data_IF_563500668428
#
_entry.id   IF_563500668428
#
_cell.length_a   1.000
_cell.length_b   1.000
_cell.length_c   1.000
_cell.angle_alpha   90.00
_cell.angle_beta   90.00
_cell.angle_gamma   90.00
#
_symmetry.space_group_name_H-M   'P 1'
#
loop_
_entity.id
_entity.type
_entity.pdbx_description
1 polymer ?
#
# COMPACT_ATOMS: atom_id res chain seq x y z
N UNK A 1 0.36 4.23 14.63
CA UNK A 1 1.16 4.37 14.64
C UNK A 1 2.04 2.74 14.61
N UNK A 2 2.31 1.82 13.45
CA UNK A 2 2.55 0.35 13.57
C UNK A 2 4.13 0.22 13.81
N UNK A 3 4.85 -0.73 13.69
CA UNK A 3 6.05 -1.50 14.39
C UNK A 3 7.09 -0.64 13.38
N UNK A 4 8.38 -0.21 13.64
CA UNK A 4 9.60 0.47 13.12
C UNK A 4 10.26 -0.57 13.77
N UNK A 5 11.04 -1.50 12.93
CA UNK A 5 12.29 -2.38 12.68
C UNK A 5 13.10 -2.28 12.36
N UNK A 6 14.29 -2.42 12.80
CA UNK A 6 15.84 -2.35 12.26
C UNK A 6 15.88 -4.25 11.05
N UNK A 7 15.80 -4.42 10.36
CA UNK A 7 16.32 -5.57 9.84
C UNK A 7 17.81 -6.12 9.66
N UNK A 8 18.45 -4.97 9.51
CA UNK A 8 20.37 -5.00 9.09
C UNK A 8 20.38 -3.48 9.65
N UNK A 9 21.71 -3.07 9.50
CA UNK A 9 22.41 -2.06 9.83
C UNK A 9 21.71 -0.72 8.81
N UNK A 10 21.42 -1.43 7.51
CA UNK A 10 20.66 -0.17 6.54
C UNK A 10 19.50 -0.13 6.12
N UNK A 11 18.64 -1.15 6.67
CA UNK A 11 17.72 -1.96 6.08
C UNK A 11 16.49 -2.06 7.04
N UNK A 12 15.38 -1.09 7.36
CA UNK A 12 14.47 -0.69 8.17
C UNK A 12 13.19 -1.21 7.66
N UNK A 13 12.11 -1.80 8.29
CA UNK A 13 10.44 -1.76 7.84
C UNK A 13 9.71 -0.76 8.62
N UNK A 14 8.62 -0.77 8.16
CA UNK A 14 7.66 -0.04 8.83
C UNK A 14 6.17 -0.59 8.58
N UNK A 15 5.65 -0.43 9.66
CA UNK A 15 4.13 -1.60 9.03
C UNK A 15 3.41 -0.20 9.43
N UNK A 16 2.33 -0.08 7.90
CA UNK A 16 1.29 1.11 8.23
C UNK A 16 -0.07 0.18 6.98
N UNK A 17 -1.06 0.97 8.35
CA UNK A 17 -2.28 0.25 7.63
C UNK A 17 -3.24 1.62 7.58
N UNK A 18 -3.02 1.68 5.83
CA UNK A 18 -3.45 3.25 5.72
C UNK A 18 -5.02 2.73 5.42
N UNK A 19 -5.74 3.97 5.99
CA UNK A 19 -7.84 3.48 5.54
C UNK A 19 -8.03 4.44 4.63
N UNK A 20 -7.26 4.85 3.22
CA UNK A 20 -6.74 5.34 1.83
C UNK A 20 -5.90 7.00 1.54
N UNK A 21 -6.22 6.94 1.01
CA UNK A 21 -5.06 8.52 0.77
C UNK A 21 -4.00 7.91 0.05
N UNK A 22 -2.98 8.75 0.52
CA UNK A 22 -1.23 8.56 0.39
C UNK A 22 -0.41 8.37 1.38
N UNK A 23 0.46 7.48 1.73
CA UNK A 23 1.32 7.17 2.72
C UNK A 23 2.69 7.67 2.12
N UNK A 24 3.53 8.68 3.40
CA UNK A 24 4.54 9.02 2.96
C UNK A 24 5.59 8.66 3.95
N UNK A 25 6.67 8.26 3.69
CA UNK A 25 8.17 7.81 4.68
C UNK A 25 8.78 8.98 4.52
N UNK A 26 9.32 9.33 5.18
CA UNK A 26 10.48 10.71 5.34
C UNK A 26 11.48 10.21 6.21
N UNK A 27 12.79 10.07 6.18
CA UNK A 27 13.84 10.04 6.38
C UNK A 27 14.78 11.60 6.66
N UNK A 28 14.73 12.09 7.55
CA UNK A 28 15.00 13.58 7.98
C UNK A 28 16.48 13.69 7.86
N UNK A 29 16.99 14.84 7.26
CA UNK A 29 18.61 15.36 7.74
C UNK A 29 19.07 14.69 8.82
N UNK A 30 20.33 14.61 9.18
CA UNK A 30 20.90 13.88 9.98
C UNK A 30 20.33 12.85 10.45
N UNK A 31 19.10 12.13 10.41
CA UNK A 31 18.83 11.04 11.34
C UNK A 31 19.17 9.95 11.00
N UNK A 32 20.72 9.76 10.59
CA UNK A 32 21.71 8.60 10.92
C UNK A 32 22.95 9.30 10.87
N UNK A 33 24.10 8.45 11.37
CA UNK A 33 25.57 8.86 11.44
C UNK A 33 26.57 7.89 11.12
N UNK A 34 27.04 7.77 9.82
CA UNK A 34 27.87 6.83 10.15
C UNK A 34 29.49 6.60 11.04
N UNK A 35 29.90 5.58 10.88
CA UNK A 35 31.20 5.50 11.85
C UNK A 35 32.03 6.63 11.45
N UNK A 36 32.14 7.54 10.67
CA UNK A 36 33.15 8.22 10.23
C UNK A 36 32.82 9.81 10.92
N UNK A 37 31.00 9.93 11.20
CA UNK A 37 30.77 11.15 11.64
C UNK A 37 29.52 11.97 10.74
N UNK A 38 29.90 11.05 9.25
CA UNK A 38 28.82 11.77 8.56
C UNK A 38 27.56 11.58 8.47
N UNK A 39 26.49 12.52 8.34
CA UNK A 39 25.07 12.39 8.16
C UNK A 39 24.34 12.47 7.51
N UNK A 40 23.54 11.29 7.44
CA UNK A 40 22.53 11.26 6.17
C UNK A 40 22.00 12.52 5.92
N UNK A 41 21.98 12.49 4.52
CA UNK A 41 20.69 13.89 3.48
C UNK A 41 19.00 12.89 4.06
N UNK A 42 18.52 13.94 3.68
CA UNK A 42 16.76 14.19 3.83
C UNK A 42 16.69 13.34 2.59
N UNK A 43 15.42 12.11 2.76
CA UNK A 43 15.19 11.45 1.81
C UNK A 43 13.20 11.37 2.42
N UNK A 44 12.50 11.02 1.45
CA UNK A 44 11.42 10.66 1.48
C UNK A 44 10.57 9.85 0.14
N UNK A 45 9.67 8.95 0.10
CA UNK A 45 9.29 7.98 -0.50
C UNK A 45 7.65 8.49 0.09
N UNK A 46 6.86 8.49 -1.48
CA UNK A 46 5.20 8.10 -1.33
C UNK A 46 4.74 7.53 -2.28
N UNK A 47 3.10 6.42 -1.53
CA UNK A 47 2.64 5.41 -2.33
C UNK A 47 1.13 5.89 -2.31
N UNK A 48 0.90 6.43 -3.14
CA UNK A 48 -0.72 6.34 -2.92
C UNK A 48 -1.79 5.01 -2.90
N UNK A 49 -2.92 5.07 -1.63
CA UNK A 49 -3.26 4.22 -1.34
C UNK A 49 -5.15 3.85 -2.13
N UNK A 50 -5.01 3.03 -3.08
CA UNK A 50 -6.86 2.33 -3.29
C UNK A 50 -7.49 1.64 -2.40
N UNK A 51 -8.59 1.86 -2.08
CA UNK A 51 -9.36 0.60 -1.01
C UNK A 51 -10.80 1.09 -1.76
N UNK A 52 -10.78 1.58 -2.80
CA UNK A 52 -11.99 1.68 -3.13
C UNK A 52 -12.54 0.14 -3.45
N UNK A 53 -13.89 -0.33 -3.02
CA UNK A 53 -14.39 -1.51 -3.43
C UNK A 53 -14.48 -1.43 -4.90
N UNK A 54 -14.94 -2.71 -5.68
CA UNK A 54 -15.28 -2.66 -6.90
C UNK A 54 -16.42 -2.85 -7.42
N UNK A 55 -16.64 -2.01 -8.17
CA UNK A 55 -18.15 -1.35 -8.75
C UNK A 55 -18.09 -2.63 -9.72
N UNK A 56 -19.66 -3.13 -9.91
CA UNK A 56 -20.44 -3.73 -10.43
C UNK A 56 -20.94 -3.06 -11.71
N UNK A 57 -20.43 -3.05 -13.09
CA UNK A 57 -21.40 -2.32 -13.97
C UNK A 57 -22.33 -2.78 -14.19
N UNK A 58 -22.19 -4.05 -14.41
CA UNK A 58 -23.88 -4.88 -15.33
C UNK A 58 -23.37 -6.59 -15.45
N UNK A 59 -24.69 -7.37 -14.79
CA UNK A 59 -24.07 -8.88 -15.11
C UNK A 59 -25.54 -8.88 -15.67
N UNK A 60 -24.62 -9.58 -17.08
CA UNK A 60 -25.51 -10.13 -18.39
C UNK A 60 -25.37 -11.80 -18.37
N UNK A 61 -26.63 -12.24 -18.15
CA UNK A 61 -27.14 -13.55 -18.31
C UNK A 61 -26.61 -13.95 -19.95
N UNK A 62 -25.48 -15.10 -20.30
CA UNK A 62 -25.23 -15.24 -21.77
C UNK A 62 -26.55 -15.79 -22.02
N UNK A 63 -27.11 -16.51 -21.37
CA UNK A 63 -28.69 -17.28 -22.14
C UNK A 63 -29.68 -16.03 -21.74
N UNK A 64 -30.36 -15.48 -22.72
CA UNK A 64 -31.32 -14.77 -22.59
C UNK A 64 -32.59 -15.36 -22.83
N UNK A 65 -32.85 -16.43 -23.66
CA UNK A 65 -33.53 -17.36 -24.17
C UNK A 65 -34.20 -18.72 -22.73
N UNK A 66 -34.81 -17.95 -22.29
CA UNK A 66 -35.49 -19.01 -21.32
C UNK A 66 -36.36 -19.94 -21.87
N UNK A 67 -36.02 -21.36 -22.27
CA UNK A 67 -37.39 -21.99 -22.51
C UNK A 67 -38.13 -22.97 -21.59
N UNK A 68 -39.42 -23.04 -22.14
CA UNK A 68 -40.40 -23.43 -21.21
C UNK A 68 -39.93 -24.87 -20.65
N UNK A 69 -39.45 -25.09 -19.71
CA UNK A 69 -38.90 -26.64 -18.94
C UNK A 69 -37.56 -26.74 -18.75
N UNK A 70 -36.58 -25.38 -18.37
CA UNK A 70 -35.73 -25.43 -17.95
C UNK A 70 -35.65 -25.18 -16.25
N UNK A 71 -35.20 -25.82 -15.90
CA UNK A 71 -34.98 -25.44 -14.23
C UNK A 71 -33.44 -25.47 -14.04
N UNK A 72 -33.02 -24.47 -12.64
CA UNK A 72 -31.67 -24.36 -12.61
C UNK A 72 -30.85 -25.99 -12.08
#
# INVERSE_FOLDING_TARGET
KGAFTSVDGQTYTLVVTPTGGEITVAVADGAAVDAAGNASTAANATQAVDIGAPTVASIVMADTALSVGETS
#
